data_IF_930978948366
#
_entry.id   IF_930978948366
#
_cell.length_a   1.000
_cell.length_b   1.000
_cell.length_c   1.000
_cell.angle_alpha   90.00
_cell.angle_beta   90.00
_cell.angle_gamma   90.00
#
_symmetry.space_group_name_H-M   'P 1'
#
loop_
_entity.id
_entity.type
_entity.pdbx_description
1 polymer ?
#
# COMPACT_ATOMS: atom_id res chain seq x y z
N UNK A 1 9.20 7.48 -7.58
CA UNK A 1 8.73 7.65 -6.44
C UNK A 1 7.61 7.78 -5.70
N UNK A 2 6.68 7.78 -5.08
CA UNK A 2 5.25 8.45 -4.59
C UNK A 2 4.85 7.82 -3.36
N UNK A 3 4.36 8.86 -2.49
CA UNK A 3 3.61 8.30 -0.97
C UNK A 3 2.49 9.33 -0.73
N UNK A 4 1.35 8.39 0.40
CA UNK A 4 0.79 8.97 0.42
C UNK A 4 0.25 8.11 2.07
N UNK A 5 -0.41 9.11 2.69
CA UNK A 5 -0.89 8.43 4.19
C UNK A 5 -1.40 7.47 4.09
N UNK A 6 -1.61 6.05 4.77
CA UNK A 6 -2.14 5.12 4.56
C UNK A 6 -3.48 5.31 5.23
N UNK A 7 -5.07 5.65 4.63
CA UNK A 7 -6.53 6.10 4.79
C UNK A 7 -7.00 4.72 5.75
N UNK A 8 -6.36 3.56 5.92
CA UNK A 8 -6.70 2.21 6.31
C UNK A 8 -5.54 2.15 7.71
N UNK A 9 -5.05 2.51 8.19
CA UNK A 9 -4.04 2.14 8.80
C UNK A 9 -3.44 4.00 9.41
N UNK A 10 -3.78 4.53 10.40
CA UNK A 10 -3.59 6.12 10.65
C UNK A 10 -2.46 5.93 11.29
N UNK A 11 -1.48 7.30 11.11
CA UNK A 11 0.00 6.78 11.20
C UNK A 11 1.12 6.49 10.22
N UNK A 12 0.46 5.30 9.79
CA UNK A 12 1.41 4.97 8.47
C UNK A 12 1.51 5.07 7.60
N UNK A 13 2.46 5.04 6.72
CA UNK A 13 2.65 5.59 5.07
C UNK A 13 2.61 4.49 4.06
N UNK A 14 2.43 5.05 2.61
CA UNK A 14 2.16 4.21 1.45
C UNK A 14 2.97 4.32 0.71
N UNK A 15 3.85 3.72 0.42
CA UNK A 15 4.94 3.99 -0.77
C UNK A 15 4.98 3.88 -1.60
N UNK A 16 5.30 3.94 -3.17
CA UNK A 16 5.17 3.51 -4.41
C UNK A 16 6.69 3.50 -4.83
N UNK A 17 7.80 2.72 -4.89
CA UNK A 17 8.99 2.34 -5.74
C UNK A 17 8.77 1.88 -7.11
N UNK A 18 9.80 2.76 -8.07
CA UNK A 18 9.90 1.74 -9.29
C UNK A 18 11.02 0.88 -9.59
N UNK A 19 10.76 -0.08 -9.53
CA UNK A 19 11.92 -1.57 -9.64
C UNK A 19 12.44 -1.74 -10.91
N UNK A 20 13.70 -1.48 -11.00
CA UNK A 20 14.85 -1.76 -12.18
C UNK A 20 15.04 -2.69 -12.38
N UNK A 21 14.71 -3.16 -13.69
CA UNK A 21 14.65 -4.56 -14.38
C UNK A 21 12.91 -5.01 -14.84
N UNK A 22 11.98 -4.04 -14.42
CA UNK A 22 10.68 -4.90 -14.48
C UNK A 22 10.21 -3.63 -14.85
N UNK A 23 9.48 -3.56 -16.62
CA UNK A 23 8.63 -2.53 -17.19
C UNK A 23 7.59 -2.69 -16.55
N UNK A 24 7.06 -3.69 -16.34
CA UNK A 24 5.45 -4.24 -15.84
C UNK A 24 4.94 -3.95 -14.38
N UNK A 25 5.99 -3.74 -13.76
CA UNK A 25 5.57 -3.79 -12.14
C UNK A 25 5.93 -2.77 -11.43
N UNK A 26 5.69 -2.47 -10.43
CA UNK A 26 5.52 -1.51 -9.16
C UNK A 26 5.78 -1.68 -8.09
N UNK A 27 6.62 -1.56 -6.62
CA UNK A 27 6.37 -2.38 -5.85
C UNK A 27 6.17 -1.14 -4.50
N UNK A 28 4.94 -1.63 -4.12
CA UNK A 28 3.94 -0.87 -3.10
C UNK A 28 4.92 -1.41 -1.60
N UNK A 29 5.58 -0.58 -0.46
CA UNK A 29 5.59 -0.71 0.66
C UNK A 29 4.61 -0.26 1.84
N UNK A 30 3.79 -1.00 2.27
CA UNK A 30 2.92 -0.75 3.46
C UNK A 30 3.43 -1.29 4.71
N UNK A 31 2.81 -0.87 5.88
CA UNK A 31 2.59 -1.52 6.91
C UNK A 31 1.45 -2.07 7.06
N UNK A 32 1.65 -3.53 7.93
CA UNK A 32 0.94 -4.13 8.46
C UNK A 32 -0.26 -3.84 9.45
N UNK A 33 -1.54 -3.58 8.99
CA UNK A 33 -2.52 -3.05 10.33
C UNK A 33 -3.05 -3.97 11.07
N UNK A 34 -2.79 -5.12 11.29
CA UNK A 34 -2.44 -5.66 12.98
C UNK A 34 -1.24 -5.60 13.44
N UNK A 35 -0.89 -5.81 14.58
CA UNK A 35 -0.13 -6.18 15.28
C UNK A 35 0.50 -7.70 14.95
N UNK A 36 1.41 -7.85 14.93
CA UNK A 36 2.28 -9.39 14.68
C UNK A 36 2.25 -9.77 16.40
N UNK A 37 2.40 -11.41 16.27
CA UNK A 37 2.70 -11.82 17.84
C UNK A 37 3.68 -11.82 18.35
N UNK A 38 4.59 -10.83 17.57
CA UNK A 38 5.78 -10.37 18.29
C UNK A 38 5.67 -8.79 19.07
N UNK A 39 4.69 -8.32 18.47
CA UNK A 39 4.33 -6.57 19.25
C UNK A 39 4.23 -5.67 18.51
N UNK A 40 5.40 -6.71 17.41
CA UNK A 40 6.35 -5.26 16.58
C UNK A 40 4.64 -5.30 14.59
N UNK A 41 4.32 -4.36 14.20
CA UNK A 41 3.98 -3.94 12.89
C UNK A 41 4.55 -4.03 11.87
N UNK A 42 4.79 -4.77 10.77
CA UNK A 42 5.94 -5.12 9.84
C UNK A 42 5.57 -4.39 8.45
N UNK A 43 6.49 -4.51 7.71
CA UNK A 43 6.45 -3.71 6.14
C UNK A 43 6.52 -4.81 5.88
N UNK A 44 5.56 -4.78 4.47
CA UNK A 44 5.28 -5.07 3.42
C UNK A 44 5.95 -4.92 2.29
N UNK A 45 6.30 -5.11 1.18
CA UNK A 45 6.37 -4.98 -0.38
C UNK A 45 5.34 -5.83 -0.76
N UNK A 46 4.37 -5.16 -1.66
CA UNK A 46 3.15 -5.53 -2.38
C UNK A 46 3.88 -5.20 -3.73
N UNK A 47 4.01 -6.32 -5.02
CA UNK A 47 3.50 -6.21 -6.53
C UNK A 47 2.65 -5.67 -6.75
N UNK A 48 2.44 -4.51 -7.60
CA UNK A 48 1.34 -3.91 -8.34
C UNK A 48 1.71 -3.78 -9.63
N UNK A 49 0.72 -3.30 -10.35
CA UNK A 49 1.05 -3.02 -11.95
C UNK A 49 1.32 -1.78 -11.79
N UNK A 50 2.55 -1.47 -12.80
CA UNK A 50 2.93 -0.49 -13.35
C UNK A 50 2.42 0.57 -13.44
N UNK A 51 1.48 1.04 -13.99
CA UNK A 51 0.84 2.10 -14.09
C UNK A 51 0.01 2.90 -13.02
N UNK A 52 -0.08 2.51 -11.82
CA UNK A 52 -0.54 3.39 -10.68
C UNK A 52 1.09 4.24 -10.25
N UNK A 53 -0.23 5.43 -10.85
CA UNK A 53 0.91 6.77 -9.98
C UNK A 53 0.99 6.80 -8.32
N UNK A 54 -0.72 6.57 -8.32
CA UNK A 54 -1.41 6.75 -6.59
C UNK A 54 -0.89 5.45 -5.82
N UNK A 55 0.25 5.60 -4.72
CA UNK A 55 -0.08 4.52 -3.80
C UNK A 55 -1.22 4.16 -3.42
N UNK A 56 -2.36 4.95 -2.97
CA UNK A 56 -3.49 5.00 -2.70
C UNK A 56 -4.65 3.84 -3.41
N UNK A 57 -4.50 4.10 -4.56
CA UNK A 57 -5.00 3.29 -5.75
C UNK A 57 -4.36 2.25 -6.16
N UNK A 58 -3.06 1.94 -5.50
CA UNK A 58 -2.70 0.78 -5.78
C UNK A 58 -2.68 -0.06 -4.93
N UNK A 59 -2.88 0.56 -3.28
CA UNK A 59 -3.46 -0.57 -2.10
C UNK A 59 -4.57 -1.03 -2.09
N UNK A 60 -5.47 0.08 -3.02
CA UNK A 60 -7.26 -0.26 -3.13
C UNK A 60 -7.03 -1.78 -3.76
N UNK A 61 -6.61 -1.11 -5.33
CA UNK A 61 -6.51 -2.55 -6.16
C UNK A 61 -5.99 -3.61 -5.79
N UNK A 62 -4.78 -3.53 -4.62
CA UNK A 62 -4.69 -4.92 -3.60
C UNK A 62 -5.61 -5.66 -2.62
N UNK A 63 -7.11 -5.05 -2.77
CA UNK A 63 -7.87 -4.74 -2.07
C UNK A 63 -9.54 -5.46 -2.84
N UNK A 64 -8.89 -5.05 -4.24
CA UNK A 64 -10.03 -5.70 -5.19
C UNK A 64 -10.75 -4.28 -5.09
N UNK A 65 -10.26 -3.53 -4.62
CA UNK A 65 -11.07 -1.70 -4.60
C UNK A 65 -11.11 -0.67 -5.33
N UNK A 66 -11.51 0.13 -5.76
CA UNK A 66 -10.85 1.29 -6.19
C UNK A 66 -10.40 2.42 -5.17
N UNK A 67 -9.10 3.12 -5.66
CA UNK A 67 -8.88 4.26 -4.65
C UNK A 67 -9.70 5.15 -3.69
N UNK A 68 -10.93 5.33 -4.72
CA UNK A 68 -11.85 6.14 -3.81
C UNK A 68 -13.08 5.28 -3.09
N UNK A 69 -12.62 4.09 -2.92
CA UNK A 69 -13.47 3.02 -1.70
C UNK A 69 -12.17 3.06 -0.43
N UNK A 70 -10.87 2.66 -1.05
CA UNK A 70 -9.81 2.21 -0.28
C UNK A 70 -9.63 3.42 1.13
N UNK A 71 -10.14 4.73 0.10
CA UNK A 71 -10.04 6.20 0.82
C UNK A 71 -10.76 6.34 1.82
N UNK A 72 -11.50 5.42 2.06
CA UNK A 72 -12.60 5.72 2.74
C UNK A 72 -12.59 4.42 4.00
N UNK A 73 -11.80 3.46 3.96
CA UNK A 73 -11.44 2.86 5.15
C UNK A 73 -11.29 3.55 6.12
N UNK A 74 -11.61 3.03 7.32
CA UNK A 74 -11.36 3.61 8.80
C UNK A 74 -10.34 2.88 9.59
N UNK A 75 -10.50 1.95 8.97
CA UNK A 75 -8.99 0.74 9.61
C UNK A 75 -8.81 -0.66 9.20
N UNK A 76 -7.87 -1.18 9.17
CA UNK A 76 -7.10 -2.35 8.43
C UNK A 76 -6.70 -2.97 9.68
N UNK A 77 -7.29 -4.38 9.51
CA UNK A 77 -7.09 -5.57 10.59
C UNK A 77 -6.29 -6.46 10.32
#
# INVERSE_FOLDING_TARGET
MSRAADPGNPGAELVLYDLPGTRARRLLLAVNGSVECDGTRRRYGLSVPAWFDDPVEAAGWSYGLTGARYSRLLRRT
#
